data_IF_582372734917
#
_entry.id   IF_582372734917
#
_cell.length_a   1.000
_cell.length_b   1.000
_cell.length_c   1.000
_cell.angle_alpha   90.00
_cell.angle_beta   90.00
_cell.angle_gamma   90.00
#
_symmetry.space_group_name_H-M   'P 1'
#
loop_
_entity.id
_entity.type
_entity.pdbx_description
1 polymer ?
#
# COMPACT_ATOMS: atom_id res chain seq x y z
N UNK A 1 -34.21 -26.16 38.19
CA UNK A 1 -34.53 -24.75 37.16
C UNK A 1 -33.09 -24.27 36.46
N UNK A 2 -32.25 -24.64 35.53
CA UNK A 2 -31.12 -23.90 35.56
C UNK A 2 -31.53 -22.58 33.98
N UNK A 3 -31.37 -21.41 34.34
CA UNK A 3 -31.53 -20.65 33.44
C UNK A 3 -30.63 -20.64 32.01
N UNK A 4 -30.84 -20.74 30.84
CA UNK A 4 -30.40 -20.45 29.47
C UNK A 4 -30.27 -19.11 29.45
N UNK A 5 -29.03 -18.75 29.64
CA UNK A 5 -28.54 -17.29 29.29
C UNK A 5 -28.71 -17.53 27.82
N UNK A 6 -29.77 -16.93 27.05
CA UNK A 6 -29.63 -16.34 25.92
C UNK A 6 -28.51 -15.78 24.88
N UNK A 7 -27.74 -16.23 24.61
CA UNK A 7 -26.42 -15.43 24.14
C UNK A 7 -27.02 -15.13 22.34
N UNK A 8 -27.14 -13.30 23.00
CA UNK A 8 -27.75 -12.44 21.92
C UNK A 8 -26.57 -12.52 20.43
N UNK A 9 -27.03 -12.98 19.54
CA UNK A 9 -25.80 -12.79 18.42
C UNK A 9 -25.61 -11.14 17.79
N UNK A 10 -24.45 -11.20 18.58
CA UNK A 10 -24.06 -9.83 17.86
C UNK A 10 -23.70 -10.29 16.28
N UNK A 11 -24.63 -9.41 15.82
CA UNK A 11 -24.32 -8.43 14.13
C UNK A 11 -23.37 -8.41 13.69
N UNK A 12 -22.19 -8.54 13.10
CA UNK A 12 -21.05 -8.22 12.48
C UNK A 12 -21.39 -7.23 11.79
N UNK A 13 -21.04 -6.31 12.45
CA UNK A 13 -20.68 -4.63 11.31
C UNK A 13 -20.24 -5.17 10.39
N UNK A 14 -20.59 -5.12 9.06
CA UNK A 14 -20.27 -4.42 8.02
C UNK A 14 -19.39 -3.43 7.76
N UNK A 15 -18.50 -3.02 7.75
CA UNK A 15 -17.51 -1.82 7.26
C UNK A 15 -17.51 -1.22 6.50
N UNK A 16 -17.98 -2.09 4.89
CA UNK A 16 -18.15 -1.65 3.66
C UNK A 16 -19.45 -1.08 3.71
N UNK A 17 -20.74 -0.95 4.46
CA UNK A 17 -21.60 -0.22 4.04
C UNK A 17 -21.48 1.43 4.90
N UNK A 18 -20.39 1.47 5.55
CA UNK A 18 -20.59 2.65 5.91
C UNK A 18 -18.50 3.45 4.84
N UNK A 19 -17.74 2.77 5.10
CA UNK A 19 -16.34 3.52 4.25
C UNK A 19 -16.17 1.83 2.98
N UNK A 20 -17.40 2.32 1.68
CA UNK A 20 -17.11 1.63 0.32
C UNK A 20 -15.80 1.16 0.20
N UNK A 21 -14.24 2.29 0.51
CA UNK A 21 -13.02 2.37 -0.01
C UNK A 21 -12.51 1.30 0.93
N UNK A 22 -13.36 0.10 2.27
CA UNK A 22 -12.43 -0.57 2.77
C UNK A 22 -13.37 -2.35 2.07
N UNK A 23 -14.01 -2.21 0.95
CA UNK A 23 -14.31 -3.54 0.33
C UNK A 23 -13.09 -3.73 -0.51
N UNK A 24 -13.00 -5.07 -0.63
CA UNK A 24 -11.77 -5.90 -0.98
C UNK A 24 -12.69 -6.01 -3.29
N UNK A 25 -12.09 -5.77 -3.59
CA UNK A 25 -11.68 -5.43 -4.91
C UNK A 25 -11.71 -6.61 -5.72
N UNK A 26 -12.35 -6.53 -6.87
CA UNK A 26 -12.04 -8.28 -7.91
C UNK A 26 -10.99 -8.27 -8.47
N UNK A 27 -11.10 -10.06 -8.52
CA UNK A 27 -9.49 -10.34 -9.22
C UNK A 27 -9.02 -9.77 -10.76
N UNK A 28 -7.45 -10.15 -10.35
CA UNK A 28 -6.75 -9.88 -11.67
C UNK A 28 -8.19 -10.35 -13.16
N UNK A 29 -7.59 -9.37 -14.25
CA UNK A 29 -8.48 -9.92 -15.68
C UNK A 29 -7.47 -10.25 -16.77
N UNK A 30 -6.57 -11.20 -17.58
CA UNK A 30 -6.20 -11.45 -18.96
C UNK A 30 -5.48 -10.00 -19.84
N UNK A 31 -5.81 -8.93 -19.08
CA UNK A 31 -5.32 -7.38 -20.46
C UNK A 31 -4.92 -6.47 -19.47
N UNK A 32 -3.90 -7.07 -18.06
CA UNK A 32 -3.22 -6.44 -17.36
C UNK A 32 -2.46 -6.12 -17.91
N UNK A 33 -1.99 -4.44 -17.82
CA UNK A 33 -0.23 -4.22 -18.43
C UNK A 33 0.30 -3.85 -16.92
N UNK A 34 1.53 -4.41 -16.53
CA UNK A 34 2.12 -3.80 -15.60
C UNK A 34 3.09 -2.69 -15.82
N UNK A 35 3.31 -1.82 -14.70
CA UNK A 35 4.28 -0.96 -15.21
C UNK A 35 5.40 -1.07 -13.54
N UNK A 36 6.85 -1.07 -13.88
CA UNK A 36 7.91 -0.51 -13.31
C UNK A 36 7.12 0.92 -13.21
N UNK A 37 7.65 1.06 -11.23
CA UNK A 37 7.34 2.59 -10.84
C UNK A 37 8.39 3.35 -11.03
N UNK A 38 9.74 2.71 -11.72
CA UNK A 38 10.63 3.20 -11.69
C UNK A 38 10.69 4.27 -13.31
N UNK A 39 9.51 3.61 -14.42
CA UNK A 39 9.75 3.96 -15.32
C UNK A 39 8.06 5.00 -15.78
N UNK A 40 8.04 5.38 -16.89
CA UNK A 40 7.04 6.50 -17.34
C UNK A 40 5.90 5.34 -17.79
N UNK A 41 5.06 5.27 -17.88
CA UNK A 41 3.99 6.84 -16.99
C UNK A 41 3.81 7.09 -15.86
N UNK A 42 4.68 6.25 -14.38
CA UNK A 42 4.67 5.71 -13.37
C UNK A 42 5.79 6.94 -13.04
N UNK A 43 5.81 7.75 -11.72
CA UNK A 43 6.88 8.77 -11.30
C UNK A 43 6.94 8.28 -9.61
N UNK A 44 7.67 7.75 -9.20
CA UNK A 44 8.42 7.48 -8.00
C UNK A 44 8.68 9.09 -7.73
N UNK A 45 8.64 9.00 -6.25
CA UNK A 45 9.68 9.86 -5.11
C UNK A 45 9.19 9.73 -4.00
N UNK A 46 10.08 10.19 -3.22
CA UNK A 46 10.37 9.81 -1.78
C UNK A 46 11.55 8.90 -1.46
N UNK A 47 12.81 8.53 -2.64
CA UNK A 47 13.71 8.21 -1.92
C UNK A 47 14.72 8.64 -3.16
N UNK A 48 15.69 9.38 -2.85
CA UNK A 48 16.52 10.18 -2.66
C UNK A 48 18.09 9.62 -3.26
N UNK A 49 18.31 8.01 -3.43
CA UNK A 49 19.13 7.53 -3.85
C UNK A 49 18.85 6.09 -4.43
N UNK A 50 17.84 6.70 -5.25
CA UNK A 50 16.78 5.35 -5.76
C UNK A 50 18.15 5.16 -7.61
N UNK A 51 18.45 6.40 -8.23
CA UNK A 51 18.92 6.21 -9.06
C UNK A 51 19.76 6.08 -8.88
N UNK A 52 20.46 5.69 -8.22
CA UNK A 52 22.16 5.38 -7.47
C UNK A 52 21.78 3.68 -7.31
N UNK A 53 21.44 3.60 -6.24
CA UNK A 53 21.25 1.97 -5.16
C UNK A 53 20.05 1.02 -6.04
N UNK A 54 19.00 1.60 -6.39
CA UNK A 54 17.82 0.65 -7.41
C UNK A 54 17.09 -0.27 -6.19
N UNK A 55 16.98 0.69 -4.81
CA UNK A 55 16.71 0.22 -3.37
C UNK A 55 15.83 1.01 -2.99
N UNK A 56 14.31 0.68 -3.02
CA UNK A 56 13.10 1.94 -1.99
C UNK A 56 13.66 1.73 -0.99
N UNK A 57 14.98 2.88 -0.11
CA UNK A 57 15.88 3.20 0.77
C UNK A 57 15.63 4.77 1.11
N UNK A 58 15.64 4.88 1.90
CA UNK A 58 15.64 6.63 2.57
C UNK A 58 16.65 7.08 2.96
N UNK A 59 17.97 6.53 3.16
CA UNK A 59 19.09 6.38 3.14
C UNK A 59 19.69 6.04 1.91
N UNK A 60 21.65 6.30 1.47
CA UNK A 60 22.17 5.81 0.71
C UNK A 60 22.25 4.02 1.32
N UNK A 61 22.36 3.20 0.36
CA UNK A 61 23.05 1.79 0.45
C UNK A 61 24.87 1.54 0.90
N UNK A 62 25.63 2.70 0.61
CA UNK A 62 26.87 3.07 0.65
C UNK A 62 26.89 4.37 1.35
N UNK A 63 26.66 5.06 2.88
CA UNK A 63 26.72 6.00 3.26
C UNK A 63 28.66 6.64 2.81
N UNK A 64 28.35 7.99 3.12
CA UNK A 64 30.49 8.35 3.40
C UNK A 64 30.82 8.06 4.63
N UNK A 65 30.02 8.09 6.00
CA UNK A 65 30.09 7.72 7.08
C UNK A 65 29.35 6.99 7.52
N UNK A 66 29.59 5.80 8.50
CA UNK A 66 28.77 4.64 8.83
C UNK A 66 28.16 4.95 9.39
N UNK A 67 26.16 4.71 9.36
CA UNK A 67 25.48 5.11 10.01
C UNK A 67 25.37 4.41 11.64
N UNK A 68 24.85 4.71 12.25
CA UNK A 68 24.14 4.04 13.59
C UNK A 68 23.22 2.48 13.18
N UNK A 69 23.96 1.14 13.79
CA UNK A 69 22.89 0.37 13.47
C UNK A 69 21.34 0.36 13.06
N UNK A 70 20.97 1.15 14.00
CA UNK A 70 19.43 1.12 14.46
C UNK A 70 19.06 2.17 13.38
N UNK A 71 19.74 3.09 12.55
CA UNK A 71 19.36 4.08 11.72
C UNK A 71 19.35 3.22 10.17
N UNK A 72 20.76 2.60 10.04
CA UNK A 72 20.90 1.83 8.84
C UNK A 72 19.88 0.97 8.55
N UNK A 73 18.92 0.38 10.26
CA UNK A 73 18.25 -0.89 9.82
C UNK A 73 17.06 0.01 9.46
N UNK A 74 16.42 1.13 9.76
CA UNK A 74 15.23 1.48 9.63
C UNK A 74 15.41 2.83 8.53
N UNK A 75 16.10 2.55 7.73
CA UNK A 75 16.26 3.22 6.85
C UNK A 75 15.45 2.30 5.34
N UNK A 76 15.89 1.38 5.39
CA UNK A 76 14.38 -0.04 4.91
C UNK A 76 13.40 0.36 5.18
N UNK A 77 12.99 1.36 5.69
CA UNK A 77 11.48 1.74 6.18
C UNK A 77 11.16 3.13 4.71
N UNK A 78 9.98 2.59 3.90
CA UNK A 78 9.44 3.03 3.12
C UNK A 78 8.78 4.03 3.16
N UNK A 79 8.64 4.53 4.33
CA UNK A 79 7.85 5.82 4.60
C UNK A 79 8.08 7.37 4.01
N UNK A 80 6.74 7.81 3.23
CA UNK A 80 6.95 9.42 2.66
C UNK A 80 7.65 8.59 0.55
N UNK A 81 7.43 7.07 0.94
CA UNK A 81 7.58 7.11 -0.72
C UNK A 81 6.53 7.27 -1.02
N UNK A 82 6.23 7.73 -2.95
CA UNK A 82 5.23 8.01 -3.01
C UNK A 82 5.07 7.49 -4.54
N UNK A 83 4.12 6.78 -5.57
CA UNK A 83 3.86 6.66 -6.83
C UNK A 83 2.68 7.64 -7.39
N UNK A 84 3.33 8.69 -8.61
CA UNK A 84 2.09 9.12 -9.18
C UNK A 84 1.87 8.66 -10.64
N UNK A 85 0.51 8.39 -10.53
CA UNK A 85 0.34 8.04 -11.80
C UNK A 85 -0.68 8.42 -12.71
N UNK A 86 -1.10 9.26 -13.92
CA UNK A 86 -2.05 9.34 -14.33
C UNK A 86 -3.19 8.52 -15.27
N UNK A 87 -4.21 8.06 -15.57
CA UNK A 87 -4.81 7.11 -16.14
C UNK A 87 -6.47 7.11 -16.28
N UNK A 88 -6.53 6.27 -16.81
CA UNK A 88 -8.03 6.48 -17.10
C UNK A 88 -8.79 4.74 -16.82
N UNK A 89 -7.65 3.88 -16.77
CA UNK A 89 -7.95 2.44 -16.41
C UNK A 89 -8.77 2.84 -15.23
N UNK A 90 -9.78 1.67 -15.09
CA UNK A 90 -11.01 1.13 -14.47
C UNK A 90 -10.64 0.32 -12.93
N UNK A 91 -9.32 0.24 -13.49
CA UNK A 91 -8.87 -1.06 -12.52
C UNK A 91 -7.18 -0.65 -12.33
N UNK A 92 -6.93 -0.53 -11.12
CA UNK A 92 -4.91 -0.32 -10.50
C UNK A 92 -4.88 -1.78 -9.37
N UNK A 93 -4.30 -2.30 -9.88
CA UNK A 93 -3.22 -3.27 -9.14
C UNK A 93 -1.86 -3.28 -8.94
N UNK A 94 -1.45 -3.63 -7.80
CA UNK A 94 -0.02 -3.53 -7.46
C UNK A 94 0.68 -5.12 -7.06
N UNK A 95 1.48 -5.30 -7.31
CA UNK A 95 2.31 -6.50 -7.37
C UNK A 95 3.55 -6.19 -6.65
N UNK A 96 3.87 -6.51 -5.08
CA UNK A 96 4.36 -6.16 -4.00
C UNK A 96 5.55 -6.99 -3.70
N UNK A 97 6.46 -6.78 -3.82
CA UNK A 97 7.82 -7.63 -2.73
C UNK A 97 8.06 -6.51 -1.56
N UNK A 98 8.21 -7.56 -0.25
CA UNK A 98 8.46 -6.72 0.97
C UNK A 98 9.71 -7.70 1.33
N UNK A 99 10.23 -6.67 2.28
CA UNK A 99 11.56 -7.77 3.31
C UNK A 99 11.30 -8.94 3.97
N UNK A 100 9.65 -8.23 4.00
CA UNK A 100 9.08 -9.28 5.35
C UNK A 100 7.34 -8.92 5.58
N UNK A 101 6.96 -9.63 6.59
CA UNK A 101 5.54 -9.93 6.73
C UNK A 101 5.13 -8.75 7.65
N UNK A 102 4.17 -8.57 8.12
CA UNK A 102 3.74 -7.81 9.23
C UNK A 102 3.68 -7.79 10.33
N UNK A 103 4.06 -7.77 11.06
CA UNK A 103 4.59 -8.15 12.52
C UNK A 103 4.57 -7.64 13.87
N UNK A 104 4.03 -6.09 13.65
CA UNK A 104 4.47 -5.00 14.77
C UNK A 104 2.70 -5.28 15.82
N UNK A 105 2.90 -5.68 16.43
CA UNK A 105 1.25 -5.73 17.33
C UNK A 105 0.70 -4.68 17.49
N UNK A 106 1.48 -3.61 17.73
CA UNK A 106 1.21 -1.83 17.94
C UNK A 106 0.58 -0.91 16.56
N UNK A 107 0.99 -2.37 15.25
CA UNK A 107 0.44 -1.41 14.49
C UNK A 107 -0.67 -1.86 13.35
N UNK A 108 -1.35 -1.13 12.70
CA UNK A 108 -2.57 -1.99 11.52
C UNK A 108 -1.25 -2.72 10.71
N UNK A 109 -1.65 -3.45 10.17
CA UNK A 109 -0.98 -4.50 8.98
C UNK A 109 -0.70 -3.22 8.05
N UNK A 110 -1.95 -2.75 7.41
CA UNK A 110 -2.34 -2.08 6.46
C UNK A 110 -1.00 -0.96 6.15
N UNK A 111 -0.70 -0.60 7.85
CA UNK A 111 0.47 0.74 7.50
C UNK A 111 1.91 0.20 7.68
N UNK A 112 2.01 -0.91 7.76
CA UNK A 112 2.92 -1.31 8.72
C UNK A 112 3.28 -2.04 6.99
N UNK A 113 2.46 -2.37 6.08
CA UNK A 113 3.28 -3.36 5.23
C UNK A 113 2.31 -3.01 3.64
N UNK A 114 1.60 -2.28 3.94
CA UNK A 114 0.29 -2.16 2.88
C UNK A 114 0.40 -0.62 2.05
N UNK A 115 0.00 -0.68 1.27
CA UNK A 115 0.01 0.54 0.29
C UNK A 115 -1.49 1.53 0.78
N UNK A 116 -1.39 2.56 0.21
CA UNK A 116 -2.70 3.17 0.41
C UNK A 116 -2.84 4.20 -1.18
N UNK A 117 -3.91 4.43 -1.66
CA UNK A 117 -4.37 5.00 -2.74
C UNK A 117 -5.30 6.28 -2.46
N UNK A 118 -4.99 7.14 -3.09
CA UNK A 118 -5.93 8.58 -3.03
C UNK A 118 -6.09 8.59 -4.32
N UNK A 119 -7.32 9.40 -4.89
CA UNK A 119 -7.74 10.44 -6.42
C UNK A 119 -7.53 11.81 -6.13
N UNK A 120 -7.15 12.16 -7.10
CA UNK A 120 -7.65 13.64 -7.11
C UNK A 120 -6.10 14.39 -7.46
N UNK A 121 -6.47 16.18 -8.09
CA UNK A 121 -4.93 16.93 -8.28
C UNK A 121 -3.98 16.78 -7.17
N UNK A 122 -3.40 17.35 -7.12
CA UNK A 122 -1.87 17.55 -6.22
C UNK A 122 -2.46 18.68 -4.91
N UNK A 123 -2.54 18.45 -3.99
CA UNK A 123 -2.80 19.20 -3.17
C UNK A 123 -4.36 18.72 -2.46
N UNK A 124 -5.33 18.49 -3.47
CA UNK A 124 -6.77 17.81 -3.25
C UNK A 124 -6.82 16.34 -3.29
N UNK A 125 -6.52 15.69 -2.69
CA UNK A 125 -5.98 13.94 -3.17
C UNK A 125 -7.13 13.41 -2.15
N UNK A 126 -7.83 12.51 -2.28
CA UNK A 126 -8.91 12.17 -1.48
C UNK A 126 -9.20 10.91 -1.35
N UNK A 127 -8.57 9.76 -0.27
CA UNK A 127 -8.52 8.33 0.32
C UNK A 127 -9.52 8.19 -0.31
N UNK A 128 -8.66 6.93 -1.72
CA UNK A 128 -9.98 5.70 -2.33
C UNK A 128 -9.79 4.55 -2.21
N UNK A 129 -8.72 4.33 -1.24
CA UNK A 129 -8.76 2.98 -0.90
C UNK A 129 -6.90 2.28 -0.31
N UNK A 130 -7.33 1.17 0.69
CA UNK A 130 -5.93 0.71 0.93
C UNK A 130 -5.61 -0.75 0.50
N UNK A 131 -4.27 -1.06 0.56
CA UNK A 131 -4.43 -2.53 0.17
C UNK A 131 -5.16 -3.82 1.05
N UNK A 132 -5.63 -4.37 0.80
CA UNK A 132 -6.31 -5.86 1.24
C UNK A 132 -5.62 -6.91 1.21
N UNK A 133 -4.77 -7.47 1.73
CA UNK A 133 -3.51 -8.58 1.52
C UNK A 133 -3.49 -9.47 2.68
N UNK A 134 -2.93 -10.53 2.90
CA UNK A 134 -2.83 -11.34 3.83
C UNK A 134 -1.24 -11.26 4.54
N UNK A 135 -1.69 -10.70 5.62
CA UNK A 135 -0.45 -10.01 7.00
C UNK A 135 0.66 -10.67 7.30
N UNK A 136 0.29 -12.12 6.81
CA UNK A 136 1.80 -13.12 7.03
C UNK A 136 2.25 -13.26 6.22
N UNK A 137 2.14 -12.61 4.88
CA UNK A 137 2.78 -12.97 3.29
C UNK A 137 4.23 -11.65 3.01
N UNK A 138 5.10 -11.72 2.50
CA UNK A 138 5.86 -11.27 2.23
C UNK A 138 5.77 -10.31 1.24
N UNK A 139 5.19 -11.10 -0.22
CA UNK A 139 4.62 -10.77 -1.47
C UNK A 139 3.04 -10.98 -1.23
N UNK A 140 2.86 -10.11 -2.36
CA UNK A 140 0.94 -9.89 -2.73
C UNK A 140 1.19 -9.29 -4.16
N UNK A 141 -0.33 -9.84 -4.74
CA UNK A 141 -0.51 -9.25 -5.76
C UNK A 141 -2.60 -8.38 -5.08
N UNK A 142 -2.64 -7.19 -5.48
CA UNK A 142 -3.97 -7.02 -5.00
C UNK A 142 -4.24 -5.87 -5.85
N UNK A 143 -5.91 -6.12 -6.01
CA UNK A 143 -6.81 -4.56 -6.93
C UNK A 143 -6.99 -4.03 -5.92
N UNK A 144 -6.22 -2.49 -5.74
CA UNK A 144 -6.61 -1.42 -4.69
C UNK A 144 -7.70 -0.68 -5.30
N UNK A 145 -7.96 -0.04 -6.77
CA UNK A 145 -9.58 0.29 -7.34
C UNK A 145 -9.84 -0.69 -8.33
N UNK A 146 -11.31 -0.58 -8.47
CA UNK A 146 -12.00 -1.25 -9.34
C UNK A 146 -13.21 -0.04 -9.21
N UNK A 147 -12.89 0.81 -10.43
CA UNK A 147 -13.74 1.82 -10.54
C UNK A 147 -14.08 2.47 -12.20
N UNK A 148 -15.68 3.29 -12.44
CA UNK A 148 -15.70 3.91 -13.71
C UNK A 148 -14.22 3.93 -14.60
N UNK A 149 -14.55 3.78 -16.17
CA UNK A 149 -13.53 4.10 -16.52
C UNK A 149 -13.50 5.54 -16.79
N UNK A 150 -12.46 6.33 -16.61
CA UNK A 150 -12.39 7.77 -16.52
C UNK A 150 -10.71 8.47 -16.51
N UNK A 151 -10.60 9.43 -16.72
CA UNK A 151 -8.39 9.92 -16.22
C UNK A 151 -8.88 10.69 -15.02
N UNK A 152 -8.09 9.88 -13.84
CA UNK A 152 -7.64 10.61 -12.86
C UNK A 152 -6.52 10.07 -12.20
N UNK A 153 -5.88 11.17 -11.51
CA UNK A 153 -4.49 11.51 -10.96
C UNK A 153 -4.18 10.39 -9.78
N UNK A 154 -3.83 9.70 -9.44
CA UNK A 154 -3.68 9.21 -9.02
C UNK A 154 -2.17 9.02 -7.93
N UNK A 155 -1.97 8.84 -6.82
CA UNK A 155 -0.85 8.70 -5.59
C UNK A 155 -1.38 7.59 -4.67
N UNK A 156 -0.17 6.60 -4.71
CA UNK A 156 0.08 5.67 -4.05
C UNK A 156 1.33 6.14 -3.32
N UNK A 157 0.67 5.59 -1.49
CA UNK A 157 2.42 6.15 -0.53
C UNK A 157 2.64 4.58 -0.18
N UNK A 158 3.86 4.35 -0.20
CA UNK A 158 4.30 3.13 -0.08
C UNK A 158 4.33 3.19 1.36
N UNK A 159 4.53 1.39 2.64
CA UNK A 159 4.16 1.26 3.31
C UNK A 159 4.85 1.85 4.68
N UNK A 160 4.78 1.89 5.46
CA UNK A 160 5.45 2.66 6.51
C UNK A 160 6.85 2.15 6.83
N UNK A 161 6.65 0.88 7.25
CA UNK A 161 7.80 0.10 7.62
C UNK A 161 8.22 -0.83 7.14
N UNK A 162 7.93 -1.77 6.04
CA UNK A 162 8.08 -2.53 5.60
C UNK A 162 8.53 -2.02 3.92
N UNK A 163 10.07 -2.62 3.57
CA UNK A 163 10.41 -2.17 2.33
C UNK A 163 11.31 -2.85 1.71
#
# INVERSE_FOLDING_TARGET
VTPQTKATESKAVDATRFDPAMATAGKAEADTRWLDPSEGPAQMSGFAWFDQDRIYRRMPATPLEALPQSVDSLANCTAGGTIRLRTDSPRLMLRVELRGPARMVHMAPTGEAGFDVYIGEPGAERFAGVTKFDSAQADYEVTLLNVERRWRDLTLHFPLYQG
#
